data_IF_411076272499
#
_entry.id   IF_411076272499
#
_cell.length_a   1.000
_cell.length_b   1.000
_cell.length_c   1.000
_cell.angle_alpha   90.00
_cell.angle_beta   90.00
_cell.angle_gamma   90.00
#
_symmetry.space_group_name_H-M   'P 1'
#
loop_
_entity.id
_entity.type
_entity.pdbx_description
1 polymer ?
#
# COMPACT_ATOMS: atom_id res chain seq x y z
N UNK A 1 -8.33 -4.98 15.33
CA UNK A 1 -8.32 -3.78 14.84
C UNK A 1 -9.18 -2.60 15.49
N UNK A 2 -8.72 -2.00 16.50
CA UNK A 2 -10.07 -0.98 16.91
C UNK A 2 -9.91 0.31 16.09
N UNK A 3 -11.09 0.43 16.02
CA UNK A 3 -11.97 1.67 15.26
C UNK A 3 -12.50 2.54 16.04
N UNK A 4 -11.84 4.13 16.45
CA UNK A 4 -12.24 4.93 16.57
C UNK A 4 -12.74 5.75 15.47
N UNK A 5 -14.42 6.05 15.19
CA UNK A 5 -15.27 7.00 14.79
C UNK A 5 -15.31 8.03 15.00
N UNK A 6 -15.03 9.32 14.51
CA UNK A 6 -15.15 10.77 15.03
C UNK A 6 -16.30 11.28 13.68
N UNK A 7 -16.30 12.48 14.00
CA UNK A 7 -17.63 13.29 13.10
C UNK A 7 -16.38 13.27 11.82
N UNK A 8 -15.29 13.68 11.57
CA UNK A 8 -14.81 14.38 10.20
C UNK A 8 -13.52 13.00 9.87
N UNK A 9 -13.41 12.30 10.80
CA UNK A 9 -12.77 10.89 10.37
C UNK A 9 -13.03 10.09 10.78
N UNK A 10 -12.31 8.39 10.64
CA UNK A 10 -11.92 7.20 11.57
C UNK A 10 -10.57 6.78 12.02
N UNK A 11 -10.78 7.06 12.92
CA UNK A 11 -8.84 6.30 13.76
C UNK A 11 -8.80 4.89 14.00
N UNK A 12 -7.59 4.55 13.15
CA UNK A 12 -7.51 3.29 13.52
C UNK A 12 -5.82 3.18 14.60
N UNK A 13 -6.68 2.77 15.71
CA UNK A 13 -5.04 3.03 17.06
C UNK A 13 -3.96 1.42 16.25
N UNK A 14 -3.23 1.75 15.89
CA UNK A 14 -1.94 0.61 15.99
C UNK A 14 -1.24 0.27 17.17
N UNK A 15 -1.08 1.34 18.05
CA UNK A 15 -0.40 1.23 19.37
C UNK A 15 -0.69 0.28 20.42
N UNK A 16 -1.96 0.13 20.64
CA UNK A 16 -2.92 -0.60 21.31
C UNK A 16 -3.34 -2.45 20.43
N UNK A 17 -2.79 -2.61 19.70
CA UNK A 17 -3.37 -3.62 18.68
C UNK A 17 -2.17 -4.67 18.55
N UNK A 18 -2.47 -5.62 18.33
CA UNK A 18 -1.25 -7.03 18.26
C UNK A 18 -1.50 -7.58 17.57
N UNK A 19 -2.68 -7.52 16.77
CA UNK A 19 -3.16 -8.32 15.75
C UNK A 19 -2.28 -7.37 14.16
N UNK A 20 -1.67 -6.61 14.20
CA UNK A 20 -0.93 -5.51 13.02
C UNK A 20 0.75 -5.64 13.66
N UNK A 21 0.99 -6.91 14.31
CA UNK A 21 2.57 -6.84 14.88
C UNK A 21 3.10 -7.80 13.69
N UNK A 22 3.94 -7.14 12.86
CA UNK A 22 4.69 -7.92 11.93
C UNK A 22 4.29 -7.64 10.45
N UNK A 23 2.99 -6.68 10.51
CA UNK A 23 2.31 -6.78 8.83
C UNK A 23 2.97 -5.20 8.42
N UNK A 24 2.60 -5.13 7.12
CA UNK A 24 3.12 -3.80 6.58
C UNK A 24 1.86 -3.04 7.13
N UNK A 25 2.17 -1.72 6.58
CA UNK A 25 1.18 -0.18 6.83
C UNK A 25 0.46 -0.87 5.47
N UNK A 26 0.73 -1.52 4.42
CA UNK A 26 0.10 -1.51 3.04
C UNK A 26 -0.87 -2.50 3.54
N UNK A 27 -0.37 -3.76 4.23
CA UNK A 27 -1.32 -4.88 4.78
C UNK A 27 -2.60 -4.41 5.67
N UNK A 28 -2.04 -3.43 6.71
CA UNK A 28 -3.22 -2.74 7.55
C UNK A 28 -4.17 -2.19 6.66
N UNK A 29 -3.90 -1.00 5.80
CA UNK A 29 -4.82 -0.54 5.03
C UNK A 29 -5.73 -1.18 4.17
N UNK A 30 -5.01 -2.57 3.72
CA UNK A 30 -5.98 -3.41 2.87
C UNK A 30 -7.08 -3.99 4.02
N UNK A 31 -6.78 -3.92 5.56
CA UNK A 31 -7.79 -4.40 6.06
C UNK A 31 -9.10 -3.15 6.64
N UNK A 32 -8.35 -2.04 6.22
CA UNK A 32 -9.23 -1.37 6.62
C UNK A 32 -10.29 -0.95 6.24
N UNK A 33 -11.49 -0.40 6.95
CA UNK A 33 -12.99 -0.60 5.96
C UNK A 33 -13.07 0.80 5.14
N UNK A 34 -12.92 0.81 4.36
CA UNK A 34 -13.42 1.79 3.29
C UNK A 34 -12.14 2.42 2.61
N UNK A 35 -10.75 1.39 2.64
CA UNK A 35 -9.78 1.63 1.74
C UNK A 35 -10.24 0.48 0.57
N UNK A 36 -9.65 0.87 -0.16
CA UNK A 36 -9.40 -0.20 -1.80
C UNK A 36 -7.98 0.07 -1.56
N UNK A 37 -7.35 -1.25 -1.75
CA UNK A 37 -5.88 -1.49 -2.16
C UNK A 37 -5.72 -2.46 -3.29
N UNK A 38 -5.67 -2.26 -4.20
CA UNK A 38 -5.12 -2.90 -5.49
C UNK A 38 -3.62 -3.21 -5.59
N UNK A 39 -2.86 -3.98 -5.16
CA UNK A 39 -1.32 -4.26 -5.25
C UNK A 39 -1.13 -4.60 -6.46
N UNK A 40 -2.13 -5.11 -7.67
CA UNK A 40 -1.29 -5.17 -9.04
C UNK A 40 -1.62 -3.91 -9.98
N UNK A 41 -2.25 -2.95 -9.77
CA UNK A 41 -2.30 -1.63 -10.39
C UNK A 41 -1.52 -0.82 -9.40
N UNK A 42 -0.82 -0.65 -8.31
CA UNK A 42 -0.50 0.01 -7.37
C UNK A 42 -0.96 0.94 -6.71
N UNK A 43 -2.46 0.72 -6.63
CA UNK A 43 -3.28 1.82 -6.33
C UNK A 43 -3.98 1.86 -4.79
N UNK A 44 -4.07 2.80 -4.26
CA UNK A 44 -4.88 3.24 -3.02
C UNK A 44 -6.22 4.35 -3.81
N UNK A 45 -7.20 3.65 -3.15
CA UNK A 45 -8.87 4.62 -3.25
C UNK A 45 -9.25 4.51 -1.91
N UNK A 46 -10.09 5.64 -1.72
CA UNK A 46 -11.20 5.68 -0.54
C UNK A 46 -12.80 5.75 -1.24
N UNK A 47 -13.77 4.51 -0.84
CA UNK A 47 -14.66 4.20 -1.21
C UNK A 47 -15.89 5.70 -0.86
N UNK A 48 -16.54 6.12 -2.12
CA UNK A 48 -16.99 7.26 -2.00
C UNK A 48 -15.86 8.54 -2.45
N UNK A 49 -15.09 8.57 -2.89
CA UNK A 49 -14.14 9.51 -2.89
C UNK A 49 -13.29 9.52 -4.20
N UNK A 50 -13.46 10.58 -4.83
CA UNK A 50 -12.66 10.51 -6.55
C UNK A 50 -11.11 10.25 -6.33
N UNK A 51 -10.73 10.47 -5.27
CA UNK A 51 -9.37 10.53 -5.21
C UNK A 51 -8.43 10.54 -3.87
N UNK A 52 -7.41 9.84 -3.53
CA UNK A 52 -6.78 9.85 -1.99
C UNK A 52 -5.35 10.87 -2.04
N UNK A 53 -5.48 11.18 -1.12
CA UNK A 53 -3.83 11.99 -0.53
C UNK A 53 -3.51 11.21 0.81
N UNK A 54 -3.00 10.88 0.59
CA UNK A 54 -1.93 10.46 2.01
C UNK A 54 -1.20 11.34 2.25
N UNK A 55 -0.91 11.85 3.61
CA UNK A 55 -0.24 12.19 4.58
C UNK A 55 0.85 11.30 5.36
N UNK A 56 1.36 11.79 5.95
CA UNK A 56 2.43 11.65 6.86
C UNK A 56 2.62 12.61 7.93
N UNK A 57 2.59 12.25 9.29
CA UNK A 57 2.40 13.12 10.04
C UNK A 57 2.28 14.33 10.03
N UNK A 58 0.90 14.38 9.72
CA UNK A 58 -0.16 15.45 8.99
C UNK A 58 0.26 16.30 7.97
N UNK A 59 1.24 15.70 7.42
CA UNK A 59 2.22 16.54 5.58
C UNK A 59 1.52 15.53 4.71
N UNK A 60 1.19 16.41 3.38
CA UNK A 60 0.81 16.14 2.23
C UNK A 60 2.07 14.99 1.88
N UNK A 61 2.12 13.67 1.60
CA UNK A 61 2.75 13.31 0.58
C UNK A 61 2.57 13.11 -0.61
N UNK A 62 3.49 13.83 -2.07
CA UNK A 62 3.46 14.18 -3.05
C UNK A 62 4.29 13.53 -3.90
N UNK A 63 4.64 12.04 -2.99
CA UNK A 63 5.19 10.65 -4.16
C UNK A 63 4.15 10.30 -4.87
N UNK A 64 4.51 10.17 -6.15
CA UNK A 64 3.44 8.85 -6.67
C UNK A 64 2.91 7.86 -6.38
N UNK A 65 1.96 7.40 -6.37
CA UNK A 65 0.59 6.67 -5.75
C UNK A 65 1.83 5.13 -6.02
N UNK A 66 2.63 4.61 -6.87
CA UNK A 66 2.96 3.25 -7.14
C UNK A 66 4.19 3.95 -5.88
N UNK A 67 4.81 4.30 -5.99
CA UNK A 67 5.95 4.50 -5.08
C UNK A 67 5.67 4.43 -3.62
N UNK A 68 4.49 4.78 -3.62
CA UNK A 68 4.14 5.23 -2.14
C UNK A 68 3.17 3.98 -1.59
N UNK A 69 2.71 3.02 -2.71
CA UNK A 69 2.36 1.77 -2.08
C UNK A 69 3.41 0.76 -2.06
N UNK A 70 4.42 0.99 -2.22
CA UNK A 70 6.03 0.53 -2.10
C UNK A 70 6.33 0.61 -0.97
N UNK A 71 6.54 1.77 -0.56
CA UNK A 71 6.73 2.48 0.65
C UNK A 71 6.15 2.52 1.96
N UNK A 72 4.58 1.97 1.71
CA UNK A 72 4.28 1.36 2.54
C UNK A 72 4.09 0.10 2.79
N UNK A 73 4.68 -1.20 1.60
CA UNK A 73 4.79 -2.26 1.57
C UNK A 73 5.89 -2.03 2.70
N UNK A 74 6.86 -2.12 2.19
CA UNK A 74 8.36 -1.81 3.08
C UNK A 74 8.07 -1.31 4.47
N UNK A 75 7.07 -0.59 5.06
CA UNK A 75 7.03 -0.26 5.92
C UNK A 75 6.03 -1.03 7.00
N UNK A 76 6.81 -1.45 8.18
CA UNK A 76 6.25 -2.41 9.53
C UNK A 76 5.07 -1.88 10.15
N UNK A 77 3.60 -1.91 10.12
CA UNK A 77 2.63 -1.79 11.28
C UNK A 77 3.11 -0.52 12.55
N UNK A 78 3.97 -1.94 12.96
CA UNK A 78 4.41 -1.19 14.36
C UNK A 78 5.65 0.59 15.04
N UNK A 79 5.96 0.38 13.61
CA UNK A 79 6.47 1.82 13.35
C UNK A 79 5.27 2.82 13.33
N UNK A 80 4.17 2.87 12.99
CA UNK A 80 3.17 3.58 12.94
C UNK A 80 2.31 3.73 14.75
N UNK A 81 1.66 4.44 14.59
CA UNK A 81 0.93 5.19 16.19
C UNK A 81 -0.40 4.69 15.90
N UNK A 82 -1.48 5.10 14.48
CA UNK A 82 -2.01 5.66 14.09
C UNK A 82 -2.43 5.59 12.48
N UNK A 83 -3.41 5.20 12.02
CA UNK A 83 -4.10 5.80 10.59
C UNK A 83 -5.57 6.17 10.91
N UNK A 84 -5.15 7.44 10.22
CA UNK A 84 -6.45 8.24 9.91
C UNK A 84 -7.14 8.38 8.73
N UNK A 85 -8.68 7.56 8.47
CA UNK A 85 -9.16 7.53 7.48
C UNK A 85 -10.12 9.40 7.24
N UNK A 86 -9.89 10.61 7.06
CA UNK A 86 -10.46 11.64 6.39
C UNK A 86 -11.00 11.88 5.65
N UNK A 87 -12.18 11.50 5.74
CA UNK A 87 -13.87 11.84 4.95
C UNK A 87 -14.02 13.36 4.58
N UNK A 88 -14.00 14.31 4.92
CA UNK A 88 -14.58 15.37 5.03
C UNK A 88 -12.88 16.28 5.38
N UNK A 89 -12.30 16.62 4.48
CA UNK A 89 -11.03 17.45 5.08
C UNK A 89 -10.97 18.99 5.46
N UNK A 90 -10.17 19.02 6.55
CA UNK A 90 -10.13 20.75 6.93
C UNK A 90 -10.30 21.60 5.97
N UNK A 91 -10.67 23.10 6.04
CA UNK A 91 -11.15 23.79 4.88
C UNK A 91 -9.45 24.76 4.56
N UNK A 92 -8.79 24.62 5.11
CA UNK A 92 -7.06 24.38 5.00
C UNK A 92 -6.18 23.39 4.15
N UNK A 93 -6.95 22.41 3.31
CA UNK A 93 -6.76 21.65 2.84
C UNK A 93 -7.31 22.17 1.27
N UNK A 94 -6.53 22.39 0.31
CA UNK A 94 -7.28 22.45 -1.00
C UNK A 94 -7.54 21.09 -1.43
N UNK A 95 -8.90 20.81 -1.25
CA UNK A 95 -9.44 19.17 -1.39
C UNK A 95 -9.94 19.88 -3.24
N UNK A 96 -9.29 19.67 -4.08
CA UNK A 96 -9.29 19.80 -5.33
C UNK A 96 -10.67 18.01 -5.72
N UNK A 97 -11.64 18.89 -5.34
CA UNK A 97 -12.97 17.82 -5.56
C UNK A 97 -13.21 17.30 -4.27
N UNK A 98 -13.65 15.64 -4.74
CA UNK A 98 -14.16 14.95 -3.53
C UNK A 98 -13.26 14.39 -3.06
N UNK A 99 -11.89 14.64 -2.86
CA UNK A 99 -10.58 13.62 -2.39
C UNK A 99 -10.47 13.62 -1.21
N UNK A 100 -10.34 11.86 -0.72
CA UNK A 100 -9.83 11.82 0.62
C UNK A 100 -8.42 12.10 1.28
N UNK A 101 -8.65 12.35 2.25
CA UNK A 101 -7.47 11.78 2.51
C UNK A 101 -6.67 10.55 4.11
N UNK A 102 -5.49 9.59 3.88
CA UNK A 102 -5.66 9.34 4.67
C UNK A 102 -4.36 9.57 5.30
N UNK A 103 -3.98 9.81 6.52
CA UNK A 103 -3.22 10.70 7.78
C UNK A 103 -2.48 9.27 8.41
N UNK A 104 -0.91 9.16 7.86
CA UNK A 104 -0.24 7.72 8.97
C UNK A 104 0.61 8.59 9.65
N UNK A 105 -0.03 8.54 11.05
CA UNK A 105 0.94 8.60 12.35
C UNK A 105 2.04 7.97 12.80
N UNK A 106 3.09 8.10 12.43
CA UNK A 106 4.04 7.57 13.11
C UNK A 106 4.60 7.64 14.69
N UNK A 107 5.28 6.05 15.14
CA UNK A 107 5.95 7.04 16.24
C UNK A 107 6.30 7.50 16.21
N UNK A 108 6.89 8.81 17.39
CA UNK A 108 7.31 8.91 17.64
C UNK A 108 9.09 7.95 18.60
N UNK A 109 10.11 8.18 17.84
CA UNK A 109 10.91 7.07 18.65
C UNK A 109 12.01 8.02 19.20
N UNK A 110 11.36 8.16 20.89
CA UNK A 110 12.24 9.25 21.88
C UNK A 110 13.31 8.48 22.14
N UNK A 111 13.77 7.57 22.08
CA UNK A 111 14.90 6.59 22.10
C UNK A 111 16.19 6.75 20.90
N UNK A 112 17.40 7.09 21.57
CA UNK A 112 18.90 7.12 20.34
C UNK A 112 18.73 5.68 20.51
N UNK A 113 19.51 5.14 19.37
CA UNK A 113 19.42 3.58 18.71
C UNK A 113 19.00 3.27 17.18
N UNK A 114 19.04 2.20 16.92
CA UNK A 114 18.60 1.57 15.58
C UNK A 114 17.78 0.45 16.00
N UNK A 115 16.72 0.57 14.69
CA UNK A 115 15.98 -0.53 14.65
C UNK A 115 15.71 -1.00 13.20
N UNK A 116 14.97 -2.26 12.65
CA UNK A 116 15.20 -2.57 11.54
C UNK A 116 14.36 -3.92 11.21
N UNK A 117 13.72 -4.30 10.20
CA UNK A 117 13.08 -5.50 9.94
C UNK A 117 13.01 -6.12 8.82
N UNK A 118 13.08 -7.24 8.07
CA UNK A 118 13.21 -8.08 7.32
C UNK A 118 11.90 -8.44 7.38
N UNK A 119 11.23 -8.30 5.59
CA UNK A 119 10.05 -9.67 5.83
C UNK A 119 10.56 -9.85 4.30
N UNK A 120 10.57 -11.54 3.93
CA UNK A 120 10.61 -12.32 3.18
C UNK A 120 8.91 -13.22 2.94
N UNK A 121 8.89 -12.91 1.84
CA UNK A 121 7.13 -13.45 1.58
C UNK A 121 7.52 -14.07 0.02
N UNK A 122 6.45 -15.44 0.06
CA UNK A 122 6.93 -16.26 -1.05
C UNK A 122 4.97 -16.44 -1.23
N UNK A 123 4.23 -16.43 -2.29
CA UNK A 123 3.32 -16.93 -2.43
C UNK A 123 3.12 -17.36 -3.94
N UNK A 124 2.70 -18.86 -4.10
CA UNK A 124 2.36 -19.87 -4.79
C UNK A 124 1.22 -20.03 -5.12
N UNK A 125 0.57 -19.66 -6.16
CA UNK A 125 -0.92 -19.60 -7.22
C UNK A 125 -0.60 -20.51 -8.08
N UNK A 126 -1.91 -20.84 -9.06
CA UNK A 126 -1.88 -22.32 -10.21
C UNK A 126 -0.82 -22.27 -11.20
N UNK A 127 -0.87 -20.94 -11.05
CA UNK A 127 0.22 -20.34 -12.30
C UNK A 127 1.25 -18.80 -11.80
N UNK A 128 0.85 -18.70 -10.91
CA UNK A 128 2.17 -17.60 -10.09
C UNK A 128 2.58 -17.58 -9.10
N UNK A 129 4.03 -17.20 -9.08
CA UNK A 129 4.62 -17.46 -8.11
C UNK A 129 5.02 -15.93 -7.69
N UNK A 130 4.98 -15.34 -6.39
CA UNK A 130 5.13 -13.91 -6.10
C UNK A 130 6.22 -13.99 -4.91
N UNK A 131 7.51 -13.51 -5.20
CA UNK A 131 7.88 -13.21 -4.28
C UNK A 131 8.94 -11.63 -3.79
N UNK A 132 8.34 -11.71 -2.60
CA UNK A 132 8.58 -10.19 -1.98
C UNK A 132 9.90 -10.32 -0.63
N UNK A 133 10.53 -9.28 -0.76
CA UNK A 133 11.65 -9.57 0.10
C UNK A 133 11.90 -7.71 0.20
N UNK A 134 11.29 -7.61 2.24
CA UNK A 134 11.72 -5.60 1.96
C UNK A 134 12.47 -5.98 3.32
N UNK A 135 13.45 -4.13 3.43
CA UNK A 135 14.02 -4.79 4.66
C UNK A 135 13.74 -2.81 4.71
N UNK A 136 13.34 -2.68 6.31
CA UNK A 136 13.63 -1.41 6.74
C UNK A 136 14.68 -0.74 7.60
N UNK A 137 14.94 -0.25 7.59
CA UNK A 137 16.27 0.57 8.93
C UNK A 137 16.09 2.00 9.46
N UNK A 138 15.88 2.00 10.35
CA UNK A 138 15.79 3.23 10.88
C UNK A 138 16.89 3.46 12.31
N UNK A 139 17.42 4.73 11.88
CA UNK A 139 18.69 5.24 12.75
C UNK A 139 18.35 6.32 13.42
N UNK A 140 18.34 6.94 14.76
CA UNK A 140 17.61 7.58 15.63
C UNK A 140 19.10 8.02 16.37
N UNK A 141 20.13 9.08 16.01
CA UNK A 141 20.84 9.74 17.06
C UNK A 141 20.66 11.61 16.96
N UNK A 142 20.38 11.36 18.26
CA UNK A 142 20.68 13.17 18.79
C UNK A 142 19.87 13.95 17.50
N UNK A 143 20.51 14.59 16.97
CA UNK A 143 20.08 15.46 15.78
C UNK A 143 20.11 14.77 14.12
N UNK A 144 20.21 13.24 14.23
CA UNK A 144 20.24 12.76 12.67
C UNK A 144 19.29 11.64 12.93
N UNK A 145 18.47 11.82 11.90
CA UNK A 145 17.17 10.79 11.81
C UNK A 145 17.61 10.18 10.48
N UNK A 146 17.87 9.09 10.03
CA UNK A 146 17.63 7.81 8.83
C UNK A 146 16.84 7.27 8.70
N UNK A 147 16.05 7.02 7.98
CA UNK A 147 15.42 5.70 7.26
C UNK A 147 15.63 5.34 5.64
N UNK A 148 16.06 3.81 6.26
CA UNK A 148 16.64 3.34 4.81
C UNK A 148 15.42 2.66 4.45
N UNK A 149 14.62 2.41 3.50
CA UNK A 149 13.32 1.40 2.80
C UNK A 149 14.52 0.80 1.72
N UNK A 150 14.10 -0.59 1.36
CA UNK A 150 14.52 -1.23 -0.15
C UNK A 150 13.45 -2.07 0.07
N UNK A 151 12.44 -2.60 -0.76
CA UNK A 151 11.84 -3.58 -1.30
C UNK A 151 11.76 -4.04 -2.59
N UNK A 152 11.88 -5.30 -2.77
CA UNK A 152 11.87 -6.25 -4.13
C UNK A 152 10.78 -7.11 -4.45
N UNK A 153 10.14 -6.82 -5.46
CA UNK A 153 8.96 -7.73 -5.67
C UNK A 153 9.30 -8.49 -7.08
N UNK A 154 9.53 -9.47 -7.05
CA UNK A 154 9.23 -10.84 -7.73
C UNK A 154 7.95 -11.10 -8.75
N UNK A 155 7.45 -11.05 -9.20
CA UNK A 155 6.65 -11.40 -10.36
C UNK A 155 6.61 -12.04 -11.19
N UNK A 156 6.35 -13.61 -11.13
CA UNK A 156 6.74 -14.72 -12.58
C UNK A 156 5.47 -14.94 -12.87
N UNK A 157 5.27 -14.69 -14.35
CA UNK A 157 3.96 -14.98 -14.78
C UNK A 157 4.76 -16.06 -15.43
N UNK A 158 3.71 -17.05 -15.93
CA UNK A 158 4.28 -18.08 -17.37
C UNK A 158 3.15 -17.57 -17.88
N UNK A 159 4.30 -17.06 -19.01
CA UNK A 159 3.31 -16.73 -20.39
C UNK A 159 3.19 -17.96 -21.33
N UNK A 160 2.05 -18.92 -21.60
CA UNK A 160 1.52 -19.82 -22.17
C UNK A 160 0.36 -18.95 -23.18
N UNK A 161 1.52 -18.30 -24.38
CA UNK A 161 0.42 -18.00 -25.56
C UNK A 161 0.53 -19.13 -26.77
N UNK A 162 -0.82 -19.89 -26.10
CA UNK A 162 -1.19 -20.99 -27.56
C UNK A 162 -2.01 -20.00 -28.59
N UNK A 163 -1.12 -20.07 -29.43
CA UNK A 163 -1.79 -19.55 -30.45
C UNK A 163 -2.66 -20.48 -31.90
N UNK A 164 -3.79 -20.46 -30.90
CA UNK A 164 -4.66 -21.59 -31.89
C UNK A 164 -4.85 -20.77 -32.94
N UNK A 165 -4.23 -21.21 -34.40
CA UNK A 165 -4.56 -20.41 -35.76
C UNK A 165 -4.92 -21.68 -36.49
N UNK A 166 -6.40 -21.70 -36.30
CA UNK A 166 -7.83 -22.59 -37.41
C UNK A 166 -7.10 -21.58 -38.67
N UNK A 167 -7.34 -22.49 -39.93
CA UNK A 167 -7.33 -21.95 -41.69
C UNK A 167 -8.40 -22.74 -41.70
N UNK A 168 -9.21 -21.75 -42.20
CA UNK A 168 -10.85 -22.67 -43.25
C UNK A 168 -9.70 -22.33 -44.84
N UNK A 169 -9.71 -23.45 -45.43
CA UNK A 169 -9.85 -23.58 -46.09
C UNK A 169 -11.27 -23.94 -46.96
N UNK A 170 -11.32 -22.21 -47.66
CA UNK A 170 -12.29 -22.36 -48.42
C UNK A 170 -12.30 -23.23 -49.93
N UNK A 171 -12.92 -24.09 -49.63
CA UNK A 171 -13.11 -25.14 -51.17
C UNK A 171 -14.09 -23.89 -52.09
N UNK A 172 -13.32 -23.34 -52.78
CA UNK A 172 -13.95 -22.96 -53.74
C UNK A 172 -14.46 -23.69 -54.74
N UNK A 173 -15.41 -23.92 -55.14
CA UNK A 173 -15.95 -24.69 -56.97
C UNK A 173 -15.69 -24.49 -57.87
N UNK A 174 -14.43 -24.77 -58.39
CA UNK A 174 -14.26 -24.59 -60.14
C UNK A 174 -15.48 -25.37 -60.95
N UNK A 175 -16.59 -24.07 -61.41
CA UNK A 175 -17.65 -24.51 -62.33
C UNK A 175 -17.06 -23.39 -63.93
N UNK A 176 -16.74 -24.22 -64.48
CA UNK A 176 -17.26 -24.32 -65.89
C UNK A 176 -16.85 -23.13 -66.62
#
# INVERSE_FOLDING_TARGET
>A
IQYKREIDRTIIDLETDSSTSGATLLDVLERTPGVIVDRQSQSISMLGKSGVNVMINGKINYMPINALVQYLNGMNADNAKSIELITTPPANFDAEGNAGFINIELKKNPQEGYNGNLILGNGFGDDRTIQNASTNFNLNSNNIHMTFNYSLLNNLLPSNAELNRSSYETNVPEDI
#
